data_IF_663164565299
#
_entry.id   IF_663164565299
#
_cell.length_a   1.000
_cell.length_b   1.000
_cell.length_c   1.000
_cell.angle_alpha   90.00
_cell.angle_beta   90.00
_cell.angle_gamma   90.00
#
_symmetry.space_group_name_H-M   'P 1'
#
loop_
_entity.id
_entity.type
_entity.pdbx_description
1 polymer ?
#
# COMPACT_ATOMS: atom_id res chain seq x y z
N UNK A 1 13.10 6.02 -5.14
CA UNK A 1 12.17 3.92 -4.65
C UNK A 1 12.28 3.96 -2.85
N UNK A 2 11.17 3.46 -2.80
CA UNK A 2 10.45 3.76 -1.57
C UNK A 2 10.61 2.28 -0.39
N UNK A 3 11.39 1.36 -1.04
CA UNK A 3 11.82 0.13 -0.67
C UNK A 3 12.67 0.35 0.47
N UNK A 4 13.86 1.05 0.70
CA UNK A 4 14.15 1.46 2.17
C UNK A 4 13.53 1.54 3.17
N UNK A 5 12.59 2.86 3.02
CA UNK A 5 12.33 3.86 4.03
C UNK A 5 10.81 3.11 3.96
N UNK A 6 10.51 2.09 3.29
CA UNK A 6 9.23 0.79 3.66
C UNK A 6 10.17 -0.24 5.01
N UNK A 7 11.32 -0.86 4.30
CA UNK A 7 12.17 -1.30 5.27
C UNK A 7 12.16 -0.62 7.04
N UNK A 8 12.50 0.93 6.80
CA UNK A 8 12.92 1.46 8.22
C UNK A 8 11.15 1.18 8.93
N UNK A 9 10.33 1.88 8.32
CA UNK A 9 8.66 2.26 9.13
C UNK A 9 8.41 0.37 9.69
N UNK A 10 8.89 -0.88 8.63
CA UNK A 10 8.14 -1.81 9.13
C UNK A 10 9.13 -2.10 10.54
N UNK A 11 10.39 -1.79 10.44
CA UNK A 11 11.26 -1.77 11.96
C UNK A 11 10.66 -1.32 13.04
N UNK A 12 10.17 0.30 12.45
CA UNK A 12 10.28 1.08 13.55
C UNK A 12 8.45 0.66 14.42
N UNK A 13 8.05 0.43 13.83
CA UNK A 13 6.23 -0.11 14.05
C UNK A 13 6.13 -1.34 14.16
N UNK A 14 6.89 -2.23 13.60
CA UNK A 14 6.51 -3.66 14.02
C UNK A 14 5.93 -3.69 15.34
N UNK A 15 6.42 -3.20 16.29
CA UNK A 15 6.46 -3.40 18.10
C UNK A 15 4.98 -2.87 18.58
N UNK A 16 4.38 -2.00 17.21
CA UNK A 16 2.84 -1.41 17.25
C UNK A 16 2.30 -1.85 16.65
N UNK A 17 2.37 -3.45 16.31
CA UNK A 17 1.53 -3.88 15.45
C UNK A 17 1.57 -3.49 13.98
N UNK A 18 2.69 -2.56 13.14
CA UNK A 18 1.99 -2.63 11.88
C UNK A 18 2.69 -3.78 11.35
N UNK A 19 2.31 -4.49 10.19
CA UNK A 19 2.49 -5.10 9.48
C UNK A 19 2.38 -4.61 8.04
N UNK A 20 3.69 -4.84 7.14
CA UNK A 20 3.61 -4.18 5.51
C UNK A 20 3.56 -5.43 4.54
N UNK A 21 2.87 -5.58 3.88
CA UNK A 21 2.56 -6.32 2.69
C UNK A 21 2.70 -5.78 1.57
N UNK A 22 3.17 -6.31 0.76
CA UNK A 22 4.10 -5.59 -0.54
C UNK A 22 3.10 -6.76 -1.60
N UNK A 23 2.54 -6.00 -2.94
CA UNK A 23 1.79 -6.84 -4.05
C UNK A 23 2.03 -6.57 -5.34
N UNK A 24 3.31 -7.31 -6.22
CA UNK A 24 4.04 -6.54 -7.19
C UNK A 24 3.64 -6.47 -8.17
N UNK A 25 3.23 -5.46 -9.02
CA UNK A 25 2.33 -5.26 -10.27
C UNK A 25 3.31 -4.98 -11.59
N UNK A 26 2.59 -5.61 -12.58
CA UNK A 26 3.28 -4.93 -13.76
C UNK A 26 2.35 -3.94 -14.87
N UNK A 27 1.39 -3.47 -14.01
CA UNK A 27 0.47 -2.48 -14.96
C UNK A 27 0.99 -1.02 -14.83
N UNK A 28 1.84 -1.16 -14.38
CA UNK A 28 2.00 1.01 -14.85
C UNK A 28 3.45 0.59 -15.10
N UNK A 29 3.40 1.22 -16.51
CA UNK A 29 4.87 1.72 -16.88
C UNK A 29 5.45 0.16 -17.45
N UNK A 30 4.85 -1.06 -16.74
CA UNK A 30 5.90 -2.16 -17.23
C UNK A 30 6.89 -2.02 -15.85
N UNK A 31 6.98 -1.64 -15.27
CA UNK A 31 8.19 -1.60 -13.86
C UNK A 31 8.85 -2.90 -13.09
N UNK A 32 7.99 -3.87 -13.28
CA UNK A 32 7.83 -5.23 -12.82
C UNK A 32 8.13 -6.02 -13.54
N UNK A 33 8.34 -6.45 -14.53
CA UNK A 33 8.74 -7.47 -15.79
C UNK A 33 8.98 -8.68 -15.49
N UNK A 34 9.80 -9.14 -14.41
CA UNK A 34 9.91 -10.49 -13.86
C UNK A 34 8.88 -11.26 -13.00
N UNK A 35 9.54 -12.44 -13.44
CA UNK A 35 8.97 -13.50 -13.33
C UNK A 35 8.67 -13.43 -11.41
N UNK A 36 7.56 -14.35 -10.82
CA UNK A 36 8.08 -13.81 -9.32
C UNK A 36 9.16 -14.53 -8.35
N UNK A 37 9.59 -15.32 -9.50
CA UNK A 37 10.85 -15.97 -8.34
C UNK A 37 12.11 -14.73 -8.50
N UNK A 38 11.95 -14.10 -9.86
CA UNK A 38 13.00 -12.59 -9.90
C UNK A 38 13.08 -11.14 -9.13
N UNK A 39 11.95 -11.29 -8.02
CA UNK A 39 11.44 -10.05 -8.28
C UNK A 39 12.32 -10.07 -6.95
N UNK A 40 12.89 -10.87 -6.10
CA UNK A 40 13.77 -10.87 -4.55
C UNK A 40 15.28 -10.72 -5.17
N UNK A 41 15.31 -11.52 -5.65
CA UNK A 41 16.80 -10.99 -6.99
C UNK A 41 17.01 -9.91 -7.74
N UNK A 42 16.22 -9.35 -7.84
CA UNK A 42 16.21 -7.95 -8.93
C UNK A 42 16.70 -6.93 -7.58
N UNK A 43 15.37 -7.10 -6.63
CA UNK A 43 15.72 -6.20 -5.63
C UNK A 43 17.06 -6.02 -4.58
N UNK A 44 17.45 -7.37 -4.75
CA UNK A 44 18.73 -8.09 -4.12
C UNK A 44 19.76 -7.05 -4.94
N UNK A 45 20.29 -7.65 -6.13
CA UNK A 45 21.29 -7.14 -6.83
C UNK A 45 21.07 -6.05 -8.02
N UNK A 46 20.28 -5.76 -8.68
CA UNK A 46 19.71 -4.73 -9.24
C UNK A 46 19.33 -3.27 -8.90
N UNK A 47 18.11 -3.11 -8.37
CA UNK A 47 17.94 -1.65 -7.95
C UNK A 47 16.57 -2.66 -6.92
N UNK A 48 16.76 -2.14 -5.33
CA UNK A 48 17.95 -1.16 -4.98
C UNK A 48 18.97 -1.73 -4.85
N UNK A 49 19.11 -3.40 -5.24
CA UNK A 49 20.58 -3.47 -5.13
C UNK A 49 21.52 -3.31 -3.78
N UNK A 50 22.94 -3.41 -3.72
CA UNK A 50 23.31 -3.70 -2.63
C UNK A 50 23.03 -4.49 -1.53
N UNK A 51 22.99 -5.77 -2.07
CA UNK A 51 22.52 -6.92 -1.00
C UNK A 51 21.33 -6.63 -0.22
N UNK A 52 20.29 -5.40 -0.58
CA UNK A 52 18.97 -5.25 -0.19
C UNK A 52 17.84 -6.41 -0.17
N UNK A 53 17.12 -6.89 1.11
CA UNK A 53 16.05 -7.87 1.23
C UNK A 53 15.01 -6.79 2.27
N UNK A 54 14.02 -6.73 1.56
CA UNK A 54 12.73 -6.26 1.96
C UNK A 54 12.55 -7.64 3.53
N UNK A 55 12.03 -6.55 4.79
CA UNK A 55 12.07 -6.84 6.05
C UNK A 55 10.48 -7.12 6.20
N UNK A 56 9.84 -7.45 5.04
CA UNK A 56 8.28 -7.12 4.85
C UNK A 56 7.87 -8.55 3.90
N UNK A 57 6.87 -8.88 4.09
CA UNK A 57 6.09 -10.04 3.15
C UNK A 57 6.13 -9.48 1.93
N UNK A 58 6.01 -9.85 0.57
CA UNK A 58 5.94 -9.92 -0.69
C UNK A 58 5.01 -11.12 -1.13
N UNK A 59 4.36 -10.56 -1.96
CA UNK A 59 2.89 -11.87 -2.37
C UNK A 59 3.30 -11.95 -4.14
N UNK A 60 2.60 -12.83 -4.51
CA UNK A 60 2.76 -13.13 -6.02
C UNK A 60 2.16 -12.01 -6.70
N UNK A 61 2.75 -11.37 -7.76
CA UNK A 61 2.77 -10.73 -8.73
C UNK A 61 1.53 -10.82 -9.42
N UNK A 62 0.40 -9.92 -9.20
CA UNK A 62 -0.50 -9.54 -9.94
C UNK A 62 -1.61 -8.30 -10.61
N UNK A 63 -2.95 -8.22 -11.15
CA UNK A 63 -3.11 -7.05 -11.20
C UNK A 63 -3.81 -6.16 -9.83
N UNK A 64 -4.05 -5.14 -10.30
CA UNK A 64 -4.75 -4.57 -9.07
C UNK A 64 -5.58 -3.58 -9.56
N UNK A 65 -5.25 -3.33 -10.85
CA UNK A 65 -6.74 -2.81 -11.66
C UNK A 65 -7.21 -3.46 -12.72
N UNK A 66 -8.73 -3.43 -13.48
CA UNK A 66 -9.24 -3.93 -14.58
C UNK A 66 -9.92 -4.72 -13.98
N UNK A 67 -10.54 -5.95 -15.18
CA UNK A 67 -10.92 -6.68 -14.97
C UNK A 67 -10.85 -8.02 -14.36
N UNK A 68 -9.24 -8.73 -14.76
CA UNK A 68 -8.56 -9.32 -14.21
C UNK A 68 -8.15 -8.83 -12.50
N UNK A 69 -8.24 -7.47 -12.25
CA UNK A 69 -7.68 -7.35 -10.33
C UNK A 69 -7.96 -8.13 -9.37
N UNK A 70 -6.96 -8.11 -8.37
CA UNK A 70 -6.90 -9.26 -7.40
C UNK A 70 -8.46 -8.56 -6.32
N UNK A 71 -9.06 -9.29 -5.96
CA UNK A 71 -10.39 -9.16 -5.23
C UNK A 71 -10.32 -8.19 -4.28
N UNK A 72 -9.17 -8.57 -3.51
CA UNK A 72 -8.96 -7.15 -1.80
C UNK A 72 -8.58 -6.09 -2.35
N UNK A 73 -8.16 -5.82 -3.56
CA UNK A 73 -7.50 -4.83 -4.51
C UNK A 73 -8.99 -3.58 -5.17
N UNK A 74 -9.86 -4.94 -5.42
CA UNK A 74 -11.42 -3.75 -5.74
C UNK A 74 -11.73 -3.80 -4.08
N UNK A 75 -12.16 -4.08 -2.94
CA UNK A 75 -12.62 -3.70 -1.50
C UNK A 75 -11.97 -2.81 -1.28
N UNK A 76 -10.84 -2.50 -1.18
CA UNK A 76 -9.50 -1.60 -0.79
C UNK A 76 -9.85 -0.60 -1.73
N UNK A 77 -9.83 -0.38 -2.86
CA UNK A 77 -9.85 0.64 -3.62
C UNK A 77 -11.51 1.86 -4.13
N UNK A 78 -12.36 0.84 -3.36
CA UNK A 78 -13.89 1.20 -3.57
C UNK A 78 -14.30 1.95 -2.17
N UNK A 79 -13.35 1.19 -1.10
CA UNK A 79 -13.16 1.54 0.60
C UNK A 79 -12.88 3.37 1.18
N UNK A 80 -11.94 3.74 -0.05
CA UNK A 80 -11.35 5.11 0.21
C UNK A 80 -11.72 5.85 -0.97
N UNK A 81 -11.66 7.41 -0.71
CA UNK A 81 -11.77 8.16 -2.28
C UNK A 81 -10.34 8.13 -2.98
N UNK A 82 -10.78 8.22 -4.16
CA UNK A 82 -9.32 8.17 -4.84
C UNK A 82 -8.36 9.53 -4.22
N UNK A 83 -7.06 9.04 -4.33
CA UNK A 83 -6.04 9.92 -3.58
C UNK A 83 -5.52 11.34 -4.99
N UNK A 84 -5.82 10.53 -5.94
CA UNK A 84 -4.91 12.06 -6.86
C UNK A 84 -6.42 12.05 -8.42
N UNK A 85 -6.51 13.28 -8.68
CA UNK A 85 -7.80 13.48 -9.52
C UNK A 85 -7.87 12.64 -10.72
N UNK A 86 -6.66 12.31 -11.52
CA UNK A 86 -6.52 12.47 -12.84
C UNK A 86 -5.12 10.90 -12.61
N UNK A 87 -5.45 10.16 -14.05
CA UNK A 87 -4.08 9.24 -14.37
C UNK A 87 -3.02 10.19 -15.15
N UNK A 88 -1.90 9.51 -15.20
CA UNK A 88 -0.91 10.57 -15.81
C UNK A 88 -0.88 9.46 -17.19
N UNK A 89 -0.06 9.44 -18.13
CA UNK A 89 0.21 9.30 -19.41
C UNK A 89 -0.55 8.18 -19.57
N UNK A 90 -1.91 7.92 -20.01
CA UNK A 90 -3.02 6.37 -20.71
C UNK A 90 -1.83 5.61 -21.22
N UNK A 91 -1.02 6.16 -22.19
CA UNK A 91 -0.40 4.98 -22.84
C UNK A 91 0.73 4.27 -21.71
N UNK A 92 1.11 4.50 -20.68
CA UNK A 92 1.30 3.76 -19.82
C UNK A 92 0.93 2.78 -18.46
N UNK A 93 -0.61 2.85 -19.05
CA UNK A 93 -1.00 1.88 -17.98
C UNK A 93 -1.74 0.67 -18.80
N UNK A 94 -1.93 -0.24 -18.04
CA UNK A 94 -1.73 -1.56 -18.69
C UNK A 94 -2.81 -2.35 -18.13
N UNK A 95 -4.30 -1.72 -17.89
CA UNK A 95 -5.31 -2.26 -17.73
C UNK A 95 -6.64 -1.63 -18.72
N UNK A 96 -7.57 -2.80 -18.94
CA UNK A 96 -9.23 -1.98 -18.84
C UNK A 96 -9.90 -2.72 -18.17
N UNK A 97 -11.07 -2.01 -18.00
CA UNK A 97 -11.50 -0.28 -18.57
C UNK A 97 -10.82 0.41 -17.24
N UNK A 98 -10.44 1.87 -17.20
CA UNK A 98 -10.24 2.54 -16.57
C UNK A 98 -11.13 2.92 -15.40
N UNK A 99 -10.78 3.19 -14.26
CA UNK A 99 -11.94 3.53 -13.55
C UNK A 99 -11.22 4.73 -12.31
N UNK A 100 -12.67 5.62 -11.97
CA UNK A 100 -12.18 6.52 -11.07
C UNK A 100 -11.46 6.33 -9.74
N UNK A 101 -11.69 4.88 -9.16
CA UNK A 101 -10.95 4.62 -7.99
C UNK A 101 -9.76 3.69 -8.15
N UNK A 102 -9.24 3.47 -9.40
CA UNK A 102 -8.11 2.75 -9.85
C UNK A 102 -7.09 3.52 -8.85
N UNK A 103 -6.27 2.65 -8.91
CA UNK A 103 -4.35 2.66 -8.31
C UNK A 103 -3.81 3.40 -9.61
N UNK A 104 -3.10 4.64 -9.47
CA UNK A 104 -3.06 5.54 -10.26
C UNK A 104 -1.48 4.88 -10.29
N UNK A 105 -0.98 4.86 -10.02
CA UNK A 105 0.82 4.13 -9.89
C UNK A 105 1.34 3.36 -9.06
N UNK A 106 2.66 2.93 -9.06
CA UNK A 106 3.49 2.37 -8.08
C UNK A 106 3.88 3.16 -7.04
N UNK A 107 3.36 2.32 -5.81
CA UNK A 107 4.10 2.58 -4.55
C UNK A 107 2.39 3.63 -4.08
N UNK A 108 1.42 3.19 -4.26
CA UNK A 108 0.20 3.47 -3.57
C UNK A 108 -0.06 3.02 -2.40
N UNK A 109 -0.52 3.26 -1.42
CA UNK A 109 -0.90 2.48 -0.03
C UNK A 109 -2.16 3.13 0.50
N UNK A 110 -2.27 1.63 1.23
CA UNK A 110 -3.42 1.64 2.43
C UNK A 110 -3.54 1.09 3.85
N UNK A 111 -3.81 1.98 4.78
CA UNK A 111 -3.82 1.55 5.78
C UNK A 111 -4.77 0.69 6.47
N UNK A 112 -5.32 -0.43 6.87
CA UNK A 112 -6.73 -1.35 7.15
C UNK A 112 -6.00 -1.49 8.82
N UNK A 113 -7.17 -1.51 9.40
CA UNK A 113 -7.43 -1.18 11.01
C UNK A 113 -7.64 -2.93 11.14
N UNK A 114 -6.85 -2.64 12.65
CA UNK A 114 -7.35 -4.62 13.48
C UNK A 114 -8.44 -4.95 12.74
N UNK A 115 -9.71 -4.66 12.91
CA UNK A 115 -10.83 -5.01 12.37
C UNK A 115 -11.20 -5.40 11.15
N UNK A 116 -9.62 -5.45 10.37
CA UNK A 116 -9.70 -5.68 9.20
C UNK A 116 -10.33 -4.54 8.02
N UNK A 117 -10.78 -3.26 8.45
CA UNK A 117 -11.51 -1.98 7.44
C UNK A 117 -10.15 -1.06 6.98
N UNK A 118 -10.55 -0.34 5.80
CA UNK A 118 -9.48 0.33 5.83
C UNK A 118 -9.87 1.76 5.54
N UNK A 119 -8.72 2.23 6.63
CA UNK A 119 -9.00 3.48 6.82
C UNK A 119 -8.04 4.81 6.83
N UNK A 120 -7.52 4.41 5.69
CA UNK A 120 -6.55 5.60 5.01
C UNK A 120 -5.78 5.21 3.86
N UNK A 121 -5.88 5.85 2.66
CA UNK A 121 -5.23 5.76 1.45
C UNK A 121 -4.25 6.88 1.19
N UNK A 122 -2.79 6.63 0.78
CA UNK A 122 -1.84 7.50 0.16
C UNK A 122 -2.28 7.64 -1.47
N UNK A 123 -1.51 8.83 -1.64
CA UNK A 123 -1.20 8.24 -3.30
C UNK A 123 0.32 7.85 -3.10
N UNK A 124 1.26 7.89 -4.44
CA UNK A 124 2.40 7.11 -5.27
C UNK A 124 3.73 7.88 -4.42
N UNK A 125 3.34 9.23 -4.74
CA UNK A 125 4.32 10.16 -4.76
C UNK A 125 4.22 10.66 -2.75
N UNK A 126 3.20 10.15 -2.07
CA UNK A 126 3.10 11.34 -0.56
C UNK A 126 4.46 10.40 0.20
N UNK A 127 5.39 11.19 0.50
CA UNK A 127 6.63 10.95 1.70
C UNK A 127 6.09 9.83 2.33
N UNK A 128 7.02 8.86 2.74
CA UNK A 128 6.92 7.89 4.02
C UNK A 128 7.10 8.56 5.17
N UNK A 129 7.75 9.41 5.79
CA UNK A 129 7.85 10.35 6.84
C UNK A 129 6.24 10.94 7.04
N UNK A 130 5.37 11.45 6.18
CA UNK A 130 3.93 12.08 6.51
C UNK A 130 3.28 10.88 6.93
N UNK A 131 3.25 9.66 5.65
CA UNK A 131 2.24 8.20 5.85
C UNK A 131 3.03 8.04 6.96
N UNK A 132 4.22 7.76 7.94
CA UNK A 132 4.26 7.40 9.23
C UNK A 132 3.89 7.83 10.81
N UNK A 133 3.81 9.51 10.10
CA UNK A 133 2.90 10.34 11.03
C UNK A 133 1.82 10.38 11.08
N UNK A 134 0.68 9.96 9.87
CA UNK A 134 -0.09 9.80 9.90
C UNK A 134 -0.95 8.73 10.74
N UNK A 135 0.38 7.03 10.71
CA UNK A 135 -0.42 6.21 11.19
C UNK A 135 0.11 6.52 12.81
N UNK A 136 0.86 6.86 13.51
CA UNK A 136 1.00 7.14 14.48
C UNK A 136 0.04 7.85 15.26
N UNK A 137 -0.17 9.04 14.54
CA UNK A 137 -1.30 9.71 14.74
C UNK A 137 -3.19 9.25 14.82
N UNK A 138 -3.30 8.15 13.94
CA UNK A 138 -4.32 7.43 13.65
C UNK A 138 -4.48 6.62 15.42
N UNK A 139 -2.91 5.98 15.09
CA UNK A 139 -3.02 4.78 16.51
C UNK A 139 -3.15 5.19 17.57
N UNK A 140 -2.46 6.75 18.06
CA UNK A 140 -3.08 7.75 18.97
C UNK A 140 -4.43 7.70 19.39
N UNK A 141 -4.96 8.53 18.12
CA UNK A 141 -6.56 8.55 18.51
C UNK A 141 -7.46 7.64 18.71
N UNK A 142 -7.18 6.05 18.20
CA UNK A 142 -7.95 4.93 18.61
C UNK A 142 -7.40 4.43 20.47
N UNK A 143 -6.89 4.57 20.81
CA UNK A 143 -6.26 4.94 21.83
C UNK A 143 -6.82 6.03 23.18
N UNK A 144 -6.86 6.96 22.45
CA UNK A 144 -7.28 8.48 23.41
C UNK A 144 -9.02 8.24 23.15
N UNK A 145 -9.54 7.43 22.22
CA UNK A 145 -10.52 8.08 22.12
C UNK A 145 -11.22 9.19 21.46
N UNK A 146 -11.41 8.91 19.93
CA UNK A 146 -11.52 9.73 18.67
C UNK A 146 -11.16 11.44 18.93
N UNK A 147 -10.96 11.96 17.91
CA UNK A 147 -11.25 12.82 17.09
C UNK A 147 -10.85 13.14 15.68
N UNK A 148 -11.83 13.85 14.79
CA UNK A 148 -12.03 14.20 13.29
C UNK A 148 -10.51 14.22 12.57
N UNK A 149 -10.67 13.50 11.48
CA UNK A 149 -10.40 13.96 10.15
C UNK A 149 -10.66 12.92 9.27
N UNK A 150 -11.08 13.03 8.03
CA UNK A 150 -11.67 12.59 7.11
C UNK A 150 -11.59 10.91 7.28
N UNK A 151 -12.14 10.16 7.83
CA UNK A 151 -12.14 8.61 8.35
C UNK A 151 -13.11 8.05 7.39
N UNK A 152 -12.87 6.92 7.28
CA UNK A 152 -13.76 5.67 6.65
C UNK A 152 -14.72 5.43 7.58
N UNK A 153 -15.67 5.26 7.99
CA UNK A 153 -16.95 5.16 8.70
C UNK A 153 -16.59 3.82 9.67
N UNK A 154 -16.23 4.09 11.37
CA UNK A 154 -16.20 3.31 12.35
C UNK A 154 -17.47 3.09 13.39
N UNK A 155 -17.87 1.97 13.64
CA UNK A 155 -18.94 1.48 14.89
C UNK A 155 -17.42 0.63 15.83
N UNK A 156 -17.48 0.20 17.04
CA UNK A 156 -16.50 0.03 18.19
C UNK A 156 -15.88 -1.36 18.24
N UNK A 157 -14.74 -1.31 18.76
CA UNK A 157 -13.74 -2.34 19.44
C UNK A 157 -13.41 -3.28 18.61
N UNK A 158 -12.04 -3.69 19.08
CA UNK A 158 -11.46 -5.01 18.60
C UNK A 158 -9.93 -4.73 18.77
N UNK A 159 -9.02 -4.62 19.91
CA UNK A 159 -7.95 -4.14 20.32
C UNK A 159 -6.66 -4.90 20.17
N UNK A 160 -6.46 -6.01 19.37
CA UNK A 160 -5.28 -7.27 19.54
C UNK A 160 -5.05 -7.29 17.93
N UNK A 161 -5.49 -7.00 16.83
CA UNK A 161 -4.99 -7.34 15.56
C UNK A 161 -3.80 -6.47 15.02
N UNK A 162 -3.60 -7.11 14.07
CA UNK A 162 -2.13 -6.08 12.89
C UNK A 162 -2.60 -4.90 12.57
N UNK A 163 -2.08 -3.95 11.82
CA UNK A 163 -2.59 -2.79 11.07
C UNK A 163 -1.56 -3.23 10.13
N UNK A 164 -2.76 -4.18 8.85
CA UNK A 164 -1.98 -3.79 7.85
C UNK A 164 -1.98 -2.66 6.90
N UNK A 165 -0.67 -2.20 6.48
CA UNK A 165 -0.58 -1.13 5.72
C UNK A 165 0.09 -1.77 4.38
N UNK A 166 -0.98 -2.03 2.80
CA UNK A 166 -0.81 -3.10 2.02
C UNK A 166 -0.19 -1.57 0.79
N UNK A 167 0.69 -2.11 0.30
CA UNK A 167 1.21 -1.15 -1.29
C UNK A 167 1.34 -2.34 -2.39
N UNK A 168 1.38 -1.28 -3.58
CA UNK A 168 1.72 -2.31 -4.94
C UNK A 168 3.15 -1.36 -5.38
N UNK A 169 4.29 -2.36 -4.89
CA UNK A 169 5.68 -1.55 -5.10
C UNK A 169 5.64 -1.86 -6.23
#
# INVERSE_FOLDING_TARGET
MQYLELNALQKELAPHGLVILGFPSNQFGKQEPGENSEILPALKYVRPGGGFVPNFQLFQKGDVNGEEEQKFYTFLKNSCPPVVESFGDPKRLFWEPLKIHDIKWNFEKFLVGPTGRPVMRWGPRTNLAAVKNDIIDYMKQQGLGCLEKVHCPTPPHLERAPWPLLLQP
#
